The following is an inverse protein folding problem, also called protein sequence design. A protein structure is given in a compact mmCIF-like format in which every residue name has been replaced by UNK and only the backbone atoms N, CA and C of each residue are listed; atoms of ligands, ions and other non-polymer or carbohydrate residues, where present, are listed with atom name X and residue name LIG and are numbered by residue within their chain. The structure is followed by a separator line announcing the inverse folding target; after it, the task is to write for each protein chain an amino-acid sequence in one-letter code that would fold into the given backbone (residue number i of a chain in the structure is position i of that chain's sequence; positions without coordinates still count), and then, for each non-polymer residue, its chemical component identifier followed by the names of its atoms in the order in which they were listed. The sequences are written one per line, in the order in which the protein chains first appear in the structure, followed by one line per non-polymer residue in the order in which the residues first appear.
data_IF_806282129556
#
_entry.id   IF_806282129556
#
_cell.length_a   1.000
_cell.length_b   1.000
_cell.length_c   1.000
_cell.angle_alpha   90.00
_cell.angle_beta   90.00
_cell.angle_gamma   90.00
#
_symmetry.space_group_name_H-M   'P 1'
#
loop_
_entity.id
_entity.type
_entity.pdbx_description
1 polymer ?
#
# COMPACT_ATOMS: atom_id res chain seq x y z
N UNK A 1 15.06 -12.22 -44.30
CA UNK A 1 15.51 -11.02 -44.02
C UNK A 1 14.22 -10.01 -43.86
N UNK A 2 13.30 -10.57 -42.29
CA UNK A 2 12.55 -9.69 -41.85
C UNK A 2 12.42 -9.19 -40.17
N UNK A 3 12.86 -9.81 -39.95
CA UNK A 3 12.95 -9.37 -38.10
C UNK A 3 14.32 -8.22 -37.95
N UNK A 4 15.30 -7.84 -38.42
CA UNK A 4 16.09 -7.68 -38.38
C UNK A 4 15.69 -5.86 -38.44
N UNK A 5 14.38 -5.39 -39.23
CA UNK A 5 14.12 -3.93 -39.42
C UNK A 5 13.87 -3.63 -39.00
N UNK A 6 12.75 -4.63 -38.19
CA UNK A 6 11.79 -3.80 -36.89
C UNK A 6 12.46 -3.87 -35.61
N UNK A 7 13.75 -4.09 -34.86
CA UNK A 7 14.04 -4.14 -34.33
C UNK A 7 15.71 -3.18 -34.08
N UNK A 8 15.71 -2.57 -35.32
CA UNK A 8 16.42 -1.22 -35.71
C UNK A 8 15.65 -0.10 -35.68
N UNK A 9 14.37 -0.07 -36.12
CA UNK A 9 13.44 1.02 -36.08
C UNK A 9 12.69 0.84 -34.69
N UNK A 10 12.53 -0.12 -33.97
CA UNK A 10 12.09 -0.02 -31.99
C UNK A 10 13.51 1.16 -31.71
N UNK A 11 14.84 0.33 -32.10
CA UNK A 11 15.71 1.17 -31.28
C UNK A 11 16.34 2.61 -31.61
N UNK A 12 15.60 2.59 -32.96
CA UNK A 12 15.89 4.47 -33.66
C UNK A 12 14.98 5.15 -33.07
N UNK A 13 12.94 4.75 -32.44
CA UNK A 13 12.64 5.88 -32.43
C UNK A 13 12.94 5.89 -30.64
N UNK A 14 13.40 4.96 -29.58
CA UNK A 14 13.80 5.07 -28.50
C UNK A 14 15.13 6.17 -28.17
N UNK A 15 16.15 6.03 -29.45
CA UNK A 15 17.20 6.75 -29.95
C UNK A 15 16.74 8.37 -29.96
N UNK A 16 16.00 8.92 -30.66
CA UNK A 16 15.30 9.81 -30.86
C UNK A 16 14.27 10.34 -29.11
N UNK A 17 13.76 9.93 -28.46
CA UNK A 17 13.45 10.08 -27.93
C UNK A 17 14.40 10.70 -26.52
N UNK A 18 15.43 10.19 -26.35
CA UNK A 18 16.30 10.47 -24.96
C UNK A 18 17.34 11.56 -25.47
N UNK A 19 17.39 11.96 -26.77
CA UNK A 19 18.29 12.98 -26.70
C UNK A 19 17.82 14.50 -27.02
N UNK A 20 16.41 14.67 -26.76
CA UNK A 20 16.06 16.06 -27.10
C UNK A 20 14.64 15.82 -25.50
N UNK A 21 15.04 16.15 -24.26
CA UNK A 21 14.11 16.98 -23.49
C UNK A 21 14.96 16.86 -21.94
N UNK A 22 15.94 17.45 -21.74
CA UNK A 22 16.62 17.84 -20.44
C UNK A 22 15.41 19.05 -20.31
N UNK A 23 14.46 19.10 -19.93
CA UNK A 23 13.24 19.89 -19.43
C UNK A 23 12.52 18.96 -18.25
N UNK A 24 12.24 19.39 -16.94
CA UNK A 24 11.32 19.79 -15.97
C UNK A 24 9.65 19.96 -17.12
N UNK A 25 8.84 18.72 -16.77
CA UNK A 25 7.00 18.93 -16.68
C UNK A 25 6.58 17.95 -16.21
N UNK A 26 5.73 17.89 -15.45
CA UNK A 26 4.49 17.04 -14.51
C UNK A 26 3.15 17.05 -15.72
N UNK A 27 3.49 16.89 -17.03
CA UNK A 27 2.30 17.11 -17.67
C UNK A 27 2.50 15.41 -18.46
N UNK A 28 1.25 14.72 -18.85
CA UNK A 28 1.00 13.42 -19.72
C UNK A 28 2.16 13.41 -20.58
N UNK A 29 3.28 12.40 -20.45
CA UNK A 29 3.60 11.62 -21.60
C UNK A 29 2.76 10.82 -22.51
N UNK A 30 1.51 10.93 -22.82
CA UNK A 30 0.76 10.11 -23.77
C UNK A 30 -0.19 11.11 -23.99
N UNK A 31 -0.42 12.38 -23.81
CA UNK A 31 -0.70 13.26 -24.97
C UNK A 31 -0.49 12.92 -26.41
N UNK A 32 -1.10 12.34 -26.68
CA UNK A 32 -0.93 11.90 -28.44
C UNK A 32 -1.10 10.35 -28.98
N UNK A 33 -0.85 9.42 -27.99
CA UNK A 33 -1.03 7.97 -28.65
C UNK A 33 -2.88 7.73 -28.65
N UNK A 34 -3.25 7.63 -29.78
CA UNK A 34 -4.59 6.84 -29.79
C UNK A 34 -4.03 5.61 -29.56
N UNK A 35 -4.93 4.91 -29.19
CA UNK A 35 -5.12 3.34 -29.19
C UNK A 35 -4.33 2.45 -29.60
N UNK A 36 -2.98 1.87 -29.01
CA UNK A 36 -2.80 0.48 -28.76
C UNK A 36 -3.23 0.12 -27.24
N UNK A 37 -3.75 -0.87 -27.60
CA UNK A 37 -4.01 -2.14 -26.39
C UNK A 37 -3.01 -2.51 -26.12
N UNK A 38 -2.70 -2.30 -24.56
CA UNK A 38 -1.53 -2.62 -24.23
C UNK A 38 -1.71 -3.90 -23.72
N UNK A 39 -0.27 -4.96 -23.91
CA UNK A 39 -0.59 -6.24 -23.51
C UNK A 39 -0.53 -6.15 -22.14
N UNK A 40 -1.10 -7.11 -21.21
CA UNK A 40 -0.85 -7.13 -19.54
C UNK A 40 0.42 -7.12 -19.08
N UNK A 41 1.52 -7.37 -20.08
CA UNK A 41 2.68 -7.20 -19.33
C UNK A 41 3.32 -5.78 -19.23
N UNK A 42 2.99 -4.76 -20.71
CA UNK A 42 3.04 -3.56 -20.87
C UNK A 42 2.23 -2.65 -19.62
N UNK A 43 1.05 -2.86 -19.45
CA UNK A 43 -0.11 -2.74 -18.73
C UNK A 43 0.98 -2.19 -17.18
N UNK A 44 0.90 -3.78 -16.85
CA UNK A 44 2.37 -3.84 -15.86
C UNK A 44 3.42 -3.29 -15.53
N UNK A 45 3.99 -2.16 -16.43
CA UNK A 45 5.25 -1.71 -16.66
C UNK A 45 4.49 -0.08 -16.61
N UNK A 46 3.43 0.14 -16.45
CA UNK A 46 2.95 1.33 -16.15
C UNK A 46 2.03 1.82 -14.83
N UNK A 47 1.40 0.33 -14.33
CA UNK A 47 0.93 0.21 -13.52
C UNK A 47 0.75 1.04 -11.96
N UNK A 48 2.67 1.50 -12.19
CA UNK A 48 3.33 2.36 -10.64
C UNK A 48 3.02 1.27 -9.66
N UNK A 49 2.55 1.86 -8.62
CA UNK A 49 2.50 1.03 -6.88
C UNK A 49 1.88 0.02 -6.89
N UNK A 50 1.71 -0.18 -5.72
CA UNK A 50 0.54 -1.23 -5.05
C UNK A 50 0.20 -1.17 -4.11
N UNK A 51 -1.05 -1.13 -3.45
CA UNK A 51 -1.25 -0.89 -1.93
C UNK A 51 -2.08 -2.74 -1.58
N UNK A 52 -1.71 -3.09 -0.33
CA UNK A 52 -1.53 -3.84 0.66
C UNK A 52 -1.92 -4.08 1.51
N UNK A 53 -2.97 -4.90 2.52
CA UNK A 53 -3.21 -5.07 3.54
C UNK A 53 -1.92 -6.18 3.96
N UNK A 54 -0.98 -6.14 4.96
CA UNK A 54 0.13 -7.11 5.58
C UNK A 54 -0.75 -7.46 7.19
N UNK A 55 -0.40 -8.67 7.71
CA UNK A 55 -0.82 -9.19 8.79
C UNK A 55 0.14 -9.63 9.70
N UNK A 56 0.87 -8.84 10.72
CA UNK A 56 1.91 -9.35 11.55
C UNK A 56 1.24 -10.08 13.31
N UNK A 57 1.74 -11.20 12.92
CA UNK A 57 1.16 -12.13 14.75
C UNK A 57 1.44 -11.08 15.64
N UNK A 58 0.51 -11.14 16.37
CA UNK A 58 0.95 -10.82 18.17
C UNK A 58 0.65 -11.96 19.03
N UNK A 59 1.06 -11.42 20.10
CA UNK A 59 0.88 -12.32 21.23
C UNK A 59 -0.60 -13.54 21.44
N UNK A 60 -0.63 -14.13 21.32
CA UNK A 60 -1.88 -14.93 21.62
C UNK A 60 -3.05 -15.51 20.58
N UNK A 61 -2.19 -15.80 19.28
CA UNK A 61 -2.89 -15.97 18.02
C UNK A 61 -3.46 -15.09 17.39
N UNK A 62 -3.24 -13.36 18.21
CA UNK A 62 -3.97 -12.94 17.21
C UNK A 62 -3.37 -11.57 16.23
N UNK A 63 -3.74 -11.27 15.33
CA UNK A 63 -3.22 -10.23 14.22
C UNK A 63 -3.64 -9.07 14.15
N UNK A 64 -2.43 -8.08 14.02
CA UNK A 64 -2.24 -6.97 13.47
C UNK A 64 -2.18 -6.53 12.38
N UNK A 65 -2.84 -6.05 11.80
CA UNK A 65 -2.96 -5.20 10.18
C UNK A 65 -2.84 -3.71 10.08
N UNK A 66 -2.31 -3.60 8.89
CA UNK A 66 -1.80 -2.34 8.25
C UNK A 66 -1.70 -2.01 7.13
N UNK A 67 -1.92 -1.60 6.61
CA UNK A 67 -1.43 -0.86 4.64
C UNK A 67 -0.18 -0.28 4.49
N UNK A 68 -0.19 -0.88 3.64
CA UNK A 68 1.87 -0.40 2.94
C UNK A 68 1.15 0.17 1.76
N UNK A 69 1.80 1.03 0.71
CA UNK A 69 1.83 1.66 -0.12
C UNK A 69 3.41 1.64 -1.08
N UNK A 70 3.36 0.60 -2.09
CA UNK A 70 4.65 0.57 -2.69
C UNK A 70 4.77 1.18 -3.77
N UNK A 71 5.82 1.53 -4.32
CA UNK A 71 6.07 2.07 -5.71
C UNK A 71 6.08 1.24 -6.71
N UNK A 72 5.91 -0.22 -6.95
CA UNK A 72 6.22 -1.33 -7.88
C UNK A 72 5.41 -2.76 -6.86
N UNK A 73 5.36 -3.47 -7.70
CA UNK A 73 4.98 -4.65 -7.28
C UNK A 73 6.27 -5.37 -5.88
N UNK A 74 5.89 -6.05 -4.74
CA UNK A 74 6.64 -6.45 -4.21
C UNK A 74 7.54 -7.90 -4.58
N UNK A 75 6.99 -8.15 -5.49
CA UNK A 75 7.73 -9.11 -6.52
C UNK A 75 9.02 -8.91 -6.83
N UNK A 76 8.69 -7.49 -7.47
CA UNK A 76 10.58 -6.95 -7.68
C UNK A 76 10.86 -6.88 -6.22
N UNK A 77 12.36 -7.56 -6.89
CA UNK A 77 13.82 -7.19 -6.08
C UNK A 77 13.79 -5.76 -5.90
N UNK A 78 13.80 -4.56 -5.85
CA UNK A 78 13.80 -3.47 -6.00
C UNK A 78 12.71 -2.26 -5.55
N UNK A 79 11.82 -2.89 -5.09
CA UNK A 79 10.59 -2.32 -4.11
C UNK A 79 10.81 -1.22 -3.51
N UNK A 80 10.27 -0.15 -3.45
CA UNK A 80 10.53 0.54 -2.34
C UNK A 80 8.61 0.58 -1.54
N UNK A 81 8.83 0.88 -0.05
CA UNK A 81 7.70 1.35 0.89
C UNK A 81 7.76 2.71 0.64
N UNK A 82 6.75 2.99 0.15
CA UNK A 82 6.53 4.57 0.30
C UNK A 82 5.90 5.12 1.44
N UNK A 83 4.61 4.34 1.60
CA UNK A 83 3.79 4.63 2.89
C UNK A 83 3.33 3.45 3.31
N UNK A 84 3.33 3.74 4.93
CA UNK A 84 2.87 2.84 5.99
C UNK A 84 2.09 3.08 6.47
N UNK A 85 0.82 3.25 6.65
CA UNK A 85 -0.33 3.24 7.63
C UNK A 85 -0.72 2.23 8.54
N UNK A 86 -0.50 2.46 9.77
CA UNK A 86 -0.71 1.71 10.74
C UNK A 86 -1.52 2.11 12.09
N UNK A 87 -2.36 1.84 12.72
CA UNK A 87 -2.79 2.26 14.07
C UNK A 87 -2.60 0.84 15.40
N UNK A 88 -2.90 1.92 16.74
CA UNK A 88 -2.62 0.54 17.58
C UNK A 88 -2.30 1.72 18.75
N UNK A 89 -3.06 0.85 19.83
CA UNK A 89 -3.13 1.75 21.30
C UNK A 89 -1.68 2.55 21.97
N UNK A 90 -2.34 3.94 21.93
CA UNK A 90 -1.06 5.19 22.28
C UNK A 90 -0.47 4.57 23.08
N UNK A 91 -1.13 3.74 24.28
CA UNK A 91 0.69 3.45 24.74
C UNK A 91 1.28 1.70 25.05
N UNK A 92 0.79 1.76 23.76
CA UNK A 92 1.26 -0.03 23.24
C UNK A 92 1.13 -0.60 24.29
N UNK A 93 1.26 -2.09 24.04
CA UNK A 93 0.91 -3.73 24.67
C UNK A 93 1.02 -3.40 25.94
N UNK A 94 -0.01 -3.52 26.91
CA UNK A 94 0.42 -4.14 28.19
C UNK A 94 0.26 -5.52 28.58
N UNK A 95 1.20 -6.00 29.21
CA UNK A 95 1.50 -7.55 29.59
C UNK A 95 0.07 -7.32 30.60
N UNK A 96 -0.63 -7.02 31.13
CA UNK A 96 -1.45 -7.94 31.87
C UNK A 96 -3.09 -7.38 31.89
N UNK A 97 -3.74 -9.11 31.51
CA UNK A 97 -4.39 -9.55 31.50
C UNK A 97 -6.19 -9.15 31.14
N UNK A 98 -6.49 -10.05 30.24
CA UNK A 98 -7.66 -10.68 29.94
C UNK A 98 -9.36 -9.76 29.35
N UNK A 99 -8.73 -8.08 28.45
CA UNK A 99 -9.46 -7.88 27.67
C UNK A 99 -9.25 -6.59 27.01
N UNK A 100 -7.84 -6.21 26.80
CA UNK A 100 -7.18 -5.18 26.43
C UNK A 100 -5.97 -5.38 25.84
N UNK A 101 -5.65 -5.84 24.68
CA UNK A 101 -4.06 -5.35 24.19
C UNK A 101 -4.00 -4.37 23.25
N UNK A 102 -3.36 -3.77 24.33
CA UNK A 102 -3.04 -2.08 24.17
C UNK A 102 -3.78 -1.45 25.58
N UNK A 103 -2.96 -0.12 26.00
CA UNK A 103 -3.72 0.66 26.55
C UNK A 103 -4.10 2.13 25.94
N UNK A 104 -4.95 2.78 26.24
CA UNK A 104 -5.19 4.42 25.48
C UNK A 104 -6.06 3.78 24.49
N UNK A 105 -5.73 5.50 23.61
CA UNK A 105 -6.74 5.48 22.56
C UNK A 105 -6.37 4.86 20.89
N UNK A 106 -7.13 4.14 20.34
CA UNK A 106 -6.13 3.82 19.00
C UNK A 106 -6.08 5.06 18.11
N UNK A 107 -4.85 5.13 17.96
CA UNK A 107 -4.12 6.29 17.48
C UNK A 107 -3.07 5.84 16.14
N UNK A 108 -2.75 6.46 15.08
CA UNK A 108 -1.90 6.04 14.01
C UNK A 108 -0.57 5.94 14.94
N UNK A 109 0.12 4.77 14.21
CA UNK A 109 1.50 4.35 15.18
C UNK A 109 2.91 4.91 13.55
N UNK A 110 4.00 4.87 13.90
CA UNK A 110 4.86 4.87 13.58
C UNK A 110 6.33 3.98 13.75
N UNK A 111 5.82 2.83 13.95
CA UNK A 111 6.75 1.48 14.84
C UNK A 111 8.04 1.66 13.69
N UNK A 112 7.97 2.03 12.51
CA UNK A 112 9.42 2.10 11.52
C UNK A 112 10.51 3.45 12.89
N UNK A 113 9.97 4.71 12.90
CA UNK A 113 10.27 5.80 14.06
C UNK A 113 10.22 5.26 15.26
N UNK A 114 9.76 4.69 15.74
CA UNK A 114 9.51 4.50 17.33
C UNK A 114 10.80 3.38 17.36
N UNK A 115 11.15 2.44 16.78
CA UNK A 115 12.55 1.67 16.89
C UNK A 115 13.59 2.23 16.80
N UNK A 116 14.76 2.06 18.01
CA UNK A 116 16.02 2.95 18.29
C UNK A 116 16.99 2.59 16.44
N UNK A 117 17.85 4.05 16.03
CA UNK A 117 18.06 3.56 14.54
C UNK A 117 18.72 2.32 14.05
N UNK A 118 19.44 2.01 15.36
CA UNK A 118 20.06 0.41 15.36
C UNK A 118 19.27 -0.83 14.93
N UNK A 119 17.91 -0.44 14.86
CA UNK A 119 16.87 -1.41 14.33
C UNK A 119 16.18 -1.07 13.52
N UNK A 120 16.41 0.29 12.68
CA UNK A 120 15.27 0.55 11.42
C UNK A 120 15.61 -0.05 10.60
N UNK A 121 15.22 -1.54 10.73
CA UNK A 121 15.18 -2.70 9.29
C UNK A 121 13.82 -1.82 8.51
N UNK A 122 14.32 -1.50 7.40
CA UNK A 122 13.59 -1.68 6.27
C UNK A 122 12.46 -2.68 6.35
N UNK A 123 10.95 -1.83 6.69
CA UNK A 123 9.92 -3.66 6.75
C UNK A 123 9.75 -4.30 5.41
N UNK A 124 10.69 -5.42 5.89
CA UNK A 124 10.94 -6.44 5.01
C UNK A 124 9.45 -7.14 4.96
N UNK A 125 8.52 -6.42 4.07
CA UNK A 125 7.52 -7.07 3.73
C UNK A 125 6.72 -8.22 3.20
N UNK A 126 7.80 -9.24 2.72
CA UNK A 126 7.71 -10.35 2.36
C UNK A 126 7.74 -11.54 3.70
N UNK A 127 8.17 -10.81 4.55
CA UNK A 127 7.64 -12.01 5.82
C UNK A 127 6.70 -12.11 6.21
N UNK A 128 5.38 -10.68 5.96
CA UNK A 128 4.20 -10.57 6.16
C UNK A 128 3.43 -11.14 5.18
N UNK A 129 3.88 -11.68 4.41
CA UNK A 129 2.95 -12.48 3.01
C UNK A 129 1.89 -11.28 3.17
N UNK A 130 1.57 -9.99 2.68
CA UNK A 130 0.54 -9.35 2.51
C UNK A 130 -0.18 -9.19 1.45
N UNK A 131 -1.20 -9.09 1.75
CA UNK A 131 -2.77 -9.15 0.69
C UNK A 131 -2.72 -7.98 0.18
N UNK A 132 -2.11 -8.30 -1.46
CA UNK A 132 -2.97 -6.70 -2.54
C UNK A 132 -4.60 -6.84 -2.33
N UNK A 133 -4.60 -5.51 -2.20
CA UNK A 133 -6.09 -4.71 -2.23
C UNK A 133 -5.99 -4.81 -4.09
N UNK A 134 -7.37 -4.81 -3.82
CA UNK A 134 -7.53 -4.82 -5.44
C UNK A 134 -8.07 -3.48 -5.93
N UNK A 135 -7.48 -2.69 -6.81
CA UNK A 135 -7.90 -1.14 -7.40
C UNK A 135 -9.51 -1.26 -7.45
N UNK A 136 -10.85 -0.07 -7.23
CA UNK A 136 -11.76 -0.26 -7.79
C UNK A 136 -12.03 -0.06 -9.26
N UNK A 137 -12.87 -0.69 -10.27
CA UNK A 137 -12.68 -0.23 -11.68
C UNK A 137 -13.00 0.74 -11.56
N UNK A 138 -12.89 1.41 -12.86
CA UNK A 138 -12.43 2.69 -13.56
C UNK A 138 -11.47 3.84 -12.67
N UNK A 139 -10.41 3.04 -11.41
CA UNK A 139 -9.70 4.06 -11.23
C UNK A 139 -7.98 3.53 -11.64
N UNK A 140 -7.05 4.46 -11.09
CA UNK A 140 -6.01 4.14 -11.50
C UNK A 140 -5.29 3.77 -10.22
N UNK A 141 -3.67 3.44 -10.25
CA UNK A 141 -2.83 2.78 -9.15
C UNK A 141 -2.87 4.40 -8.06
N UNK A 142 -2.35 5.05 -8.59
CA UNK A 142 -2.01 6.36 -8.52
C UNK A 142 -3.34 6.93 -7.61
N UNK A 143 -4.83 7.09 -8.00
CA UNK A 143 -5.59 7.51 -7.74
C UNK A 143 -6.33 6.60 -6.41
N UNK A 144 -5.81 5.49 -6.82
CA UNK A 144 -6.67 4.90 -5.38
C UNK A 144 -5.89 4.82 -4.14
N UNK A 145 -4.19 5.38 -4.35
CA UNK A 145 -3.33 5.09 -3.01
C UNK A 145 -3.19 6.72 -2.79
N UNK A 146 -3.60 7.68 -3.75
CA UNK A 146 -4.45 8.94 -2.70
C UNK A 146 -4.97 9.07 -2.00
N UNK A 147 -6.42 7.85 -2.70
CA UNK A 147 -7.90 7.85 -1.71
C UNK A 147 -7.99 7.08 -0.55
N UNK A 148 -6.73 5.96 -0.46
CA UNK A 148 -6.38 5.66 0.45
C UNK A 148 -5.58 6.37 2.00
N UNK A 149 -4.68 7.21 1.47
CA UNK A 149 -4.20 7.96 1.99
C UNK A 149 -5.19 9.48 2.37
N UNK A 150 -6.02 9.88 1.61
CA UNK A 150 -7.40 10.35 2.08
C UNK A 150 -8.45 10.02 3.07
N UNK A 151 -8.23 8.67 3.00
CA UNK A 151 -9.03 7.75 3.94
C UNK A 151 -8.61 7.88 5.16
N UNK A 152 -7.65 7.84 5.42
CA UNK A 152 -6.90 7.48 6.37
C UNK A 152 -6.47 8.53 7.39
N UNK A 153 -6.17 10.15 6.67
CA UNK A 153 -6.12 11.22 7.44
C UNK A 153 -7.43 11.65 7.64
N UNK A 154 -8.71 11.37 7.06
CA UNK A 154 -10.05 11.43 7.33
C UNK A 154 -10.36 10.64 8.87
N UNK A 155 -9.92 9.23 8.81
CA UNK A 155 -10.06 8.77 9.96
C UNK A 155 -9.03 8.87 10.78
N UNK A 156 -8.04 9.50 10.88
CA UNK A 156 -6.76 10.23 11.79
C UNK A 156 -7.98 11.32 12.58
N UNK A 157 -8.40 12.11 11.45
CA UNK A 157 -8.79 13.33 12.27
C UNK A 157 -10.58 13.13 13.21
N UNK A 158 -11.18 11.84 12.95
CA UNK A 158 -11.92 10.89 13.59
C UNK A 158 -11.73 11.51 15.39
N UNK A 159 -12.35 12.12 16.31
CA UNK A 159 -12.18 11.90 17.45
C UNK A 159 -11.40 10.53 18.06
N UNK A 160 -10.32 10.09 18.87
CA UNK A 160 -9.72 8.85 18.51
C UNK A 160 -10.27 7.97 20.16
N UNK A 161 -11.29 7.11 19.50
CA UNK A 161 -11.68 6.09 20.32
C UNK A 161 -10.96 5.07 21.61
N UNK A 162 -11.31 4.67 22.25
CA UNK A 162 -10.70 4.13 23.17
C UNK A 162 -10.25 2.52 22.43
N UNK A 163 -9.03 2.04 22.80
CA UNK A 163 -8.60 1.13 21.93
C UNK A 163 -9.03 -0.43 22.80
N UNK A 164 -9.69 -0.84 21.50
CA UNK A 164 -10.37 -2.58 21.99
C UNK A 164 -10.45 -3.49 20.83
N UNK A 165 -9.64 -4.48 21.16
CA UNK A 165 -9.41 -5.59 20.13
C UNK A 165 -10.30 -5.67 19.50
N UNK A 166 -11.53 -6.11 19.76
CA UNK A 166 -12.87 -6.71 19.04
C UNK A 166 -13.72 -5.87 18.56
N UNK A 167 -13.69 -4.34 18.67
CA UNK A 167 -14.07 -3.08 17.99
C UNK A 167 -13.64 -1.78 17.83
N UNK A 168 -12.56 -1.28 18.48
CA UNK A 168 -11.53 -0.21 17.95
C UNK A 168 -10.07 -0.41 17.83
N UNK A 169 -9.52 -1.33 17.03
CA UNK A 169 -8.48 -2.04 16.58
C UNK A 169 -7.51 -1.21 15.86
N UNK A 170 -6.16 -1.98 15.67
CA UNK A 170 -5.81 -2.08 14.45
C UNK A 170 -6.17 -2.17 13.16
N UNK A 171 -7.08 -3.64 13.15
CA UNK A 171 -7.34 -4.18 12.31
C UNK A 171 -8.98 -3.24 11.89
N UNK A 172 -9.51 -2.92 12.79
CA UNK A 172 -11.13 -2.35 12.33
C UNK A 172 -10.56 -0.76 11.73
N UNK A 173 -9.72 0.22 12.02
CA UNK A 173 -9.29 0.90 11.13
C UNK A 173 -8.42 0.71 9.73
N UNK A 174 -7.84 -0.55 9.50
CA UNK A 174 -7.37 -1.05 8.10
C UNK A 174 -8.44 -1.05 7.25
N UNK A 175 -9.60 -1.91 8.37
CA UNK A 175 -10.63 -2.11 7.65
C UNK A 175 -12.00 -1.27 6.92
N UNK A 176 -11.58 -0.26 7.71
CA UNK A 176 -12.18 0.81 8.02
C UNK A 176 -11.71 2.00 6.32
N UNK A 177 -10.46 2.38 6.27
CA UNK A 177 -9.89 2.95 5.65
C UNK A 177 -10.10 2.30 4.30
N UNK A 178 -9.53 0.84 3.99
CA UNK A 178 -9.70 -0.07 2.96
C UNK A 178 -11.21 0.56 2.25
N UNK A 179 -12.08 0.25 2.96
CA UNK A 179 -13.61 0.50 2.66
C UNK A 179 -13.53 1.73 2.52
N UNK A 180 -13.59 3.07 2.92
CA UNK A 180 -13.74 4.28 2.44
C UNK A 180 -13.01 4.94 1.62
N UNK A 181 -11.77 4.03 1.07
CA UNK A 181 -10.84 4.68 -0.42
C UNK A 181 -11.58 3.19 -1.43
N UNK A 182 -13.08 2.82 -1.18
CA UNK A 182 -13.84 1.96 -2.12
C UNK A 182 -13.08 0.64 -2.34
N UNK A 183 -11.83 0.47 -1.45
CA UNK A 183 -11.04 -0.71 -2.26
C UNK A 183 -11.80 -2.04 -1.32
N UNK A 184 -11.47 -3.17 -1.89
CA UNK A 184 -12.16 -4.52 -1.72
C UNK A 184 -11.22 -5.58 -1.08
N UNK A 185 -11.09 -6.39 -0.19
CA UNK A 185 -10.30 -7.62 0.21
C UNK A 185 -11.20 -8.37 0.81
N UNK A 186 -11.28 -9.44 0.62
CA UNK A 186 -11.10 -10.77 1.28
C UNK A 186 -10.11 -11.15 1.93
N UNK A 187 -10.84 -10.58 3.22
CA UNK A 187 -9.21 -11.03 4.36
C UNK A 187 -8.92 -12.70 4.62
N UNK A 188 -7.59 -13.10 4.25
CA UNK A 188 -7.32 -13.88 4.20
C UNK A 188 -7.17 -14.74 6.29
N UNK A 189 -7.12 -13.96 7.05
CA UNK A 189 -7.51 -13.97 8.67
C UNK A 189 -8.66 -13.29 8.90
N UNK A 190 -9.83 -14.39 9.68
CA UNK A 190 -10.63 -13.56 10.48
C UNK A 190 -10.01 -12.49 11.68
N UNK A 191 -10.15 -11.34 11.41
CA UNK A 191 -10.07 -10.78 12.42
C UNK A 191 -10.77 -9.50 12.37
N UNK A 192 -11.15 -8.67 13.52
CA UNK A 192 -12.00 -7.70 13.86
C UNK A 192 -12.34 -6.95 12.75
N UNK A 193 -12.97 -5.58 11.97
CA UNK A 193 -13.45 -5.22 11.48
C UNK A 193 -13.92 -5.74 10.07
N UNK A 194 -13.13 -6.64 9.52
CA UNK A 194 -12.84 -7.51 8.48
C UNK A 194 -13.71 -8.69 8.34
N UNK A 195 -15.62 -8.33 7.68
CA UNK A 195 -16.31 -9.12 7.92
C UNK A 195 -16.22 -10.04 6.41
N UNK A 196 -16.04 -11.70 7.24
CA UNK A 196 -15.80 -12.72 5.55
C UNK A 196 -17.04 -12.50 4.98
#
# INVERSE_FOLDING_TARGET
MKKSTLTLMVLMAFAMSVFGTETNSKKNLFAGFDGIELTSQEACLITGGETYVFYDHIAFGQYHTGITITDKPITDPDYKVLEIVEYGPKNGISKSSSSSLGFGNNVPQDYEAQRSEKKKVKTNLKKYKPQLVDVPEGKTVAEFDEDVMKAAKDYEAKKPEKYKIHKNSCNTATSEIIKDAGGNVKPKKSVPGWKK
#
